data_IF_506130469522
#
_entry.id   IF_506130469522
#
_cell.length_a   1.000
_cell.length_b   1.000
_cell.length_c   1.000
_cell.angle_alpha   90.00
_cell.angle_beta   90.00
_cell.angle_gamma   90.00
#
_symmetry.space_group_name_H-M   'P 1'
#
loop_
_entity.id
_entity.type
_entity.pdbx_description
1 polymer ?
#
# COMPACT_ATOMS: atom_id res chain seq x y z
N UNK A 1 4.59 0.90 1.23
CA UNK A 1 5.33 0.13 1.63
C UNK A 1 5.25 -1.36 0.81
N UNK A 2 3.97 -1.92 1.33
CA UNK A 2 3.88 -3.35 0.22
C UNK A 2 3.74 -3.22 -0.81
N UNK A 3 3.67 -2.58 -1.59
CA UNK A 3 3.14 -2.12 -2.95
C UNK A 3 4.43 -2.13 -3.49
N UNK A 4 5.97 -1.52 -2.89
CA UNK A 4 7.07 -1.67 -3.21
C UNK A 4 7.33 -2.58 -3.72
N UNK A 5 6.87 -3.76 -3.01
CA UNK A 5 7.66 -5.29 -2.70
C UNK A 5 7.14 -5.95 -3.34
N UNK A 6 5.46 -5.54 -3.63
CA UNK A 6 4.88 -6.34 -5.05
C UNK A 6 5.70 -5.85 -6.37
N UNK A 7 5.76 -4.67 -6.57
CA UNK A 7 5.67 -4.01 -8.06
C UNK A 7 7.66 -4.82 -7.74
N UNK A 8 8.57 -4.75 -6.60
CA UNK A 8 9.64 -5.46 -7.13
C UNK A 8 9.42 -6.80 -7.36
N UNK A 9 8.61 -7.41 -6.89
CA UNK A 9 8.53 -9.06 -6.98
C UNK A 9 7.82 -9.20 -8.32
N UNK A 10 7.18 -8.35 -8.91
CA UNK A 10 7.04 -8.18 -10.49
C UNK A 10 8.11 -7.81 -11.62
N UNK A 11 9.06 -6.75 -11.15
CA UNK A 11 9.86 -6.47 -11.59
C UNK A 11 11.34 -7.74 -11.67
N UNK A 12 11.39 -8.81 -10.59
CA UNK A 12 12.10 -9.72 -11.05
C UNK A 12 11.44 -11.07 -11.24
N UNK A 13 10.12 -10.59 -12.13
CA UNK A 13 8.96 -12.20 -12.29
C UNK A 13 9.16 -13.12 -11.28
N UNK A 14 9.13 -12.51 -10.27
CA UNK A 14 9.09 -13.79 -9.25
C UNK A 14 7.49 -13.58 -8.72
N UNK A 15 6.97 -14.79 -8.67
CA UNK A 15 4.88 -15.15 -8.39
C UNK A 15 5.14 -15.19 -7.16
N UNK A 16 4.06 -14.19 -6.44
CA UNK A 16 3.80 -13.42 -5.30
C UNK A 16 3.21 -14.74 -4.30
N UNK A 17 3.14 -16.03 -4.90
CA UNK A 17 3.16 -17.05 -4.00
C UNK A 17 4.28 -17.71 -3.88
N UNK A 18 5.81 -17.33 -3.74
CA UNK A 18 6.84 -17.81 -4.00
C UNK A 18 7.22 -17.33 -2.50
N UNK A 19 6.85 -17.61 -1.29
CA UNK A 19 6.94 -16.91 0.01
C UNK A 19 8.10 -16.71 0.29
N UNK A 20 8.94 -18.15 0.17
CA UNK A 20 10.51 -17.41 0.64
C UNK A 20 11.14 -16.47 -0.50
N UNK A 21 11.16 -16.49 -1.67
CA UNK A 21 11.43 -15.44 -2.88
C UNK A 21 10.80 -14.37 -2.12
N UNK A 22 9.48 -14.18 -2.38
CA UNK A 22 8.90 -12.31 -1.92
C UNK A 22 9.33 -11.84 -0.16
N UNK A 23 9.57 -12.45 0.53
CA UNK A 23 10.00 -12.43 1.60
C UNK A 23 11.98 -11.80 1.92
N UNK A 24 12.72 -12.56 0.98
CA UNK A 24 13.99 -12.26 0.51
C UNK A 24 13.83 -10.86 -0.32
N UNK A 25 13.10 -10.76 -1.36
CA UNK A 25 13.07 -9.38 -1.62
C UNK A 25 12.57 -8.69 -0.87
N UNK A 26 11.77 -8.81 0.15
CA UNK A 26 10.89 -7.91 1.37
C UNK A 26 12.10 -7.63 2.42
N UNK A 27 12.82 -8.51 2.61
CA UNK A 27 14.11 -7.95 3.54
C UNK A 27 15.21 -7.26 2.89
N UNK A 28 15.77 -7.45 1.80
CA UNK A 28 16.36 -6.97 1.24
C UNK A 28 16.31 -5.50 0.07
N UNK A 29 14.94 -5.07 0.41
CA UNK A 29 14.79 -3.81 -0.64
C UNK A 29 14.67 -3.00 0.34
N UNK A 30 15.28 -2.00 -0.43
CA UNK A 30 15.69 -0.73 -0.10
C UNK A 30 14.71 0.15 0.13
N UNK A 31 13.52 1.02 0.78
CA UNK A 31 12.26 1.87 0.25
C UNK A 31 12.79 3.01 1.32
N UNK A 32 12.52 4.37 0.37
CA UNK A 32 13.33 5.67 0.39
C UNK A 32 11.32 6.24 0.40
N UNK A 33 11.30 7.13 1.29
CA UNK A 33 10.12 7.83 1.21
C UNK A 33 10.59 9.41 1.03
N UNK A 34 10.67 10.37 0.11
CA UNK A 34 10.87 11.38 0.28
C UNK A 34 9.65 12.58 0.00
N UNK A 35 9.70 13.50 0.82
CA UNK A 35 8.34 14.87 0.22
C UNK A 35 8.61 15.11 -1.50
N UNK A 36 8.10 15.33 -2.17
CA UNK A 36 7.93 15.93 -3.37
C UNK A 36 6.26 16.87 -3.63
N UNK A 37 6.76 17.64 -4.68
CA UNK A 37 5.98 19.08 -5.02
C UNK A 37 4.18 18.33 -5.24
N UNK A 38 4.00 17.21 -5.73
CA UNK A 38 2.55 16.60 -5.57
C UNK A 38 2.49 15.41 -4.76
N UNK A 39 3.51 15.56 -3.49
CA UNK A 39 3.07 14.94 -2.76
C UNK A 39 4.14 13.42 -2.55
N UNK A 40 4.07 12.62 -1.59
CA UNK A 40 5.23 11.68 -1.43
C UNK A 40 5.91 11.03 -2.44
N UNK A 41 7.08 10.55 -2.81
CA UNK A 41 8.01 10.25 -4.00
C UNK A 41 8.23 8.59 -2.98
N UNK A 42 8.17 7.68 -3.84
CA UNK A 42 8.70 6.66 -3.83
C UNK A 42 9.60 5.66 -4.43
N UNK A 43 10.97 5.24 -3.79
CA UNK A 43 11.85 5.12 -4.45
C UNK A 43 12.52 3.47 -3.81
N UNK A 44 12.53 2.53 -4.49
CA UNK A 44 12.84 1.35 -4.45
C UNK A 44 14.18 0.93 -5.23
N UNK A 45 15.43 0.58 -4.01
CA UNK A 45 16.55 0.30 -4.93
C UNK A 45 17.10 1.31 -5.61
N UNK A 46 16.98 2.47 -5.30
CA UNK A 46 17.28 3.78 -5.82
C UNK A 46 16.22 4.09 -6.98
N UNK A 47 15.28 3.60 -7.39
CA UNK A 47 14.69 3.64 -8.60
C UNK A 47 13.46 4.77 -8.02
N UNK A 48 12.60 6.02 -8.69
CA UNK A 48 11.00 6.66 -8.33
C UNK A 48 10.43 5.54 -8.57
N UNK A 49 9.69 4.77 -8.17
CA UNK A 49 8.47 4.41 -8.67
C UNK A 49 7.03 4.95 -8.55
N UNK A 50 6.73 6.31 -8.04
CA UNK A 50 5.61 6.66 -7.44
C UNK A 50 4.52 6.10 -8.03
N UNK A 51 4.46 6.54 -9.42
CA UNK A 51 3.31 6.29 -10.07
C UNK A 51 3.24 4.84 -10.76
N UNK A 52 4.13 4.18 -10.71
CA UNK A 52 3.84 2.54 -10.76
C UNK A 52 3.22 1.91 -9.68
N UNK A 53 3.27 2.42 -8.75
CA UNK A 53 2.59 2.07 -7.33
C UNK A 53 1.28 2.44 -7.22
N UNK A 54 0.78 2.81 -8.29
CA UNK A 54 -0.79 3.09 -8.74
C UNK A 54 -1.46 1.84 -9.75
N UNK A 55 -0.46 1.51 -10.86
CA UNK A 55 -0.93 0.66 -11.60
C UNK A 55 -1.91 -0.51 -10.62
N UNK A 56 -2.86 -1.24 -11.39
CA UNK A 56 -3.79 -2.23 -10.69
C UNK A 56 -2.87 -3.68 -10.03
N UNK A 57 -2.23 -3.76 -11.34
CA UNK A 57 -1.01 -5.26 -11.22
C UNK A 57 -0.24 -5.29 -9.24
N UNK A 58 0.24 -4.32 -9.46
CA UNK A 58 0.98 -3.61 -7.89
C UNK A 58 -0.15 -3.59 -7.07
N UNK A 59 -1.72 -2.97 -7.28
CA UNK A 59 -2.42 -2.76 -5.81
C UNK A 59 -2.74 -4.13 -5.79
N UNK A 60 -3.20 -5.03 -6.77
CA UNK A 60 -3.53 -6.38 -6.72
C UNK A 60 -2.32 -7.51 -5.98
N UNK A 61 -1.33 -7.41 -6.10
CA UNK A 61 0.06 -8.07 -5.24
C UNK A 61 0.41 -7.38 -4.31
N UNK A 62 0.05 -6.21 -4.24
CA UNK A 62 0.56 -5.51 -2.79
C UNK A 62 -0.73 -6.45 -1.34
N UNK A 63 -2.05 -6.99 -1.42
CA UNK A 63 -2.97 -7.65 -0.95
C UNK A 63 -2.75 -8.89 -0.81
N UNK A 64 -2.01 -9.62 -1.51
CA UNK A 64 -1.42 -10.68 -1.50
C UNK A 64 0.20 -11.00 -0.74
N UNK A 65 0.71 -9.49 -1.14
CA UNK A 65 2.10 -9.64 -0.24
C UNK A 65 2.02 -9.75 1.30
N UNK A 66 1.01 -8.71 1.36
CA UNK A 66 0.33 -8.51 3.00
C UNK A 66 -0.26 -9.14 3.75
N UNK A 67 -0.58 -10.30 3.07
CA UNK A 67 -1.25 -11.16 3.64
C UNK A 67 -0.30 -12.18 3.95
N UNK A 68 0.59 -12.05 3.76
CA UNK A 68 1.71 -13.15 3.85
C UNK A 68 2.79 -12.93 5.79
N UNK A 69 2.76 -13.54 6.76
CA UNK A 69 2.89 -13.26 8.28
C UNK A 69 4.02 -12.73 8.32
N UNK A 70 5.38 -13.29 7.64
CA UNK A 70 6.60 -13.42 7.60
C UNK A 70 6.55 -11.88 6.68
N UNK A 71 6.32 -11.64 5.48
CA UNK A 71 6.44 -10.29 4.59
C UNK A 71 5.71 -9.14 5.70
N UNK A 72 4.90 -9.61 6.85
CA UNK A 72 4.03 -8.14 7.13
C UNK A 72 4.94 -7.84 8.64
N UNK A 73 5.79 -9.05 9.16
CA UNK A 73 6.83 -8.93 10.07
C UNK A 73 8.02 -7.93 9.80
N UNK A 74 8.35 -8.33 8.41
CA UNK A 74 9.81 -7.56 7.84
C UNK A 74 9.28 -6.08 7.79
N UNK A 75 7.81 -5.66 7.03
CA UNK A 75 7.89 -4.77 6.91
C UNK A 75 6.93 -3.60 7.65
N UNK A 76 6.70 -4.47 9.20
CA UNK A 76 6.56 -3.61 10.59
C UNK A 76 7.88 -3.05 11.10
N UNK A 77 8.67 -3.84 10.80
CA UNK A 77 10.21 -3.61 11.39
C UNK A 77 11.08 -2.49 10.43
N UNK A 78 10.70 -2.21 9.26
CA UNK A 78 10.88 -1.67 8.56
C UNK A 78 10.13 0.22 8.76
N UNK A 79 8.81 -0.04 8.80
CA UNK A 79 8.09 1.04 9.18
C UNK A 79 8.69 1.40 10.42
N UNK A 80 8.65 0.82 11.61
CA UNK A 80 9.38 1.09 12.71
C UNK A 80 10.30 1.85 12.56
N UNK A 81 11.66 1.47 11.80
CA UNK A 81 12.48 2.24 11.59
C UNK A 81 12.44 3.43 11.07
N UNK A 82 11.10 3.64 10.15
CA UNK A 82 11.20 4.82 9.72
C UNK A 82 10.64 6.00 10.35
N UNK A 83 9.75 5.60 11.32
CA UNK A 83 8.78 6.81 12.81
C UNK A 83 9.71 6.77 13.88
N UNK A 84 11.31 5.73 14.04
CA UNK A 84 12.11 6.21 15.16
C UNK A 84 12.02 7.48 15.81
N UNK A 85 12.41 8.23 14.69
CA UNK A 85 13.21 9.79 14.78
C UNK A 85 11.73 10.41 15.27
N UNK A 86 10.67 10.32 15.28
CA UNK A 86 9.61 10.81 15.40
C UNK A 86 8.97 11.25 13.88
N UNK A 87 8.41 13.03 14.53
CA UNK A 87 7.56 13.88 13.35
C UNK A 87 7.22 13.53 11.95
N UNK A 88 6.67 12.18 11.43
CA UNK A 88 6.15 11.42 11.26
C UNK A 88 4.70 11.00 11.19
N UNK A 89 4.20 11.35 10.05
CA UNK A 89 2.50 10.82 9.76
C UNK A 89 2.35 9.89 9.21
N UNK A 90 2.05 8.42 9.89
CA UNK A 90 1.93 7.55 8.77
C UNK A 90 0.70 6.61 8.76
N UNK A 91 0.49 6.59 7.46
CA UNK A 91 -1.31 6.21 7.26
C UNK A 91 -1.21 4.49 7.01
N UNK A 92 -2.07 3.83 6.96
CA UNK A 92 -2.47 2.73 6.87
C UNK A 92 -3.34 1.62 7.95
N UNK A 93 -3.71 0.47 7.99
CA UNK A 93 -4.56 -0.52 8.46
C UNK A 93 -4.55 -0.37 10.21
N UNK A 94 -3.16 -0.35 10.61
CA UNK A 94 -3.08 -1.33 11.79
C UNK A 94 -1.83 -0.32 12.54
N UNK A 95 -1.43 0.79 11.70
CA UNK A 95 -0.33 1.61 12.24
C UNK A 95 -0.43 2.08 13.72
N UNK A 96 -1.63 2.49 14.33
CA UNK A 96 -1.98 3.02 15.89
C UNK A 96 -1.69 1.77 16.79
N UNK A 97 -2.65 -0.06 16.37
CA UNK A 97 -2.46 -0.79 16.80
C UNK A 97 -1.25 -1.70 16.85
N UNK A 98 -0.57 -1.90 16.14
CA UNK A 98 0.50 -3.08 15.82
C UNK A 98 1.64 -2.40 15.74
N UNK A 99 1.91 -1.61 14.63
CA UNK A 99 3.16 -1.12 13.89
C UNK A 99 3.61 -0.27 15.31
N UNK A 100 2.82 0.74 15.90
CA UNK A 100 2.82 1.64 16.81
C UNK A 100 1.93 1.97 17.95
N UNK A 101 2.31 1.38 18.56
CA UNK A 101 0.91 1.04 19.72
C UNK A 101 0.80 2.43 20.79
N UNK A 102 2.22 2.97 20.72
CA UNK A 102 2.64 4.17 21.92
C UNK A 102 2.94 5.62 21.41
N UNK A 103 2.30 5.46 20.03
CA UNK A 103 1.71 6.25 19.00
C UNK A 103 1.23 8.04 19.70
N UNK A 104 1.67 9.37 19.89
CA UNK A 104 1.44 10.56 20.77
C UNK A 104 0.43 10.72 19.99
N UNK A 105 -0.59 10.36 18.70
CA UNK A 105 -1.70 10.70 18.48
C UNK A 105 -1.92 9.52 17.80
N UNK A 106 -3.30 8.96 17.65
CA UNK A 106 -3.67 7.88 16.64
C UNK A 106 -5.34 8.26 15.98
N UNK A 107 -5.19 8.15 15.29
CA UNK A 107 -6.74 9.01 14.23
C UNK A 107 -7.00 7.47 13.40
N UNK A 108 -8.57 6.80 13.91
CA UNK A 108 -9.18 6.28 12.92
C UNK A 108 -9.81 7.04 12.28
N UNK A 109 -9.96 6.63 10.80
CA UNK A 109 -10.98 7.56 9.87
C UNK A 109 -11.76 6.11 9.18
N UNK A 110 -13.15 6.40 9.56
CA UNK A 110 -14.20 5.60 9.13
C UNK A 110 -15.14 6.88 8.44
N UNK A 111 -15.85 5.68 7.32
CA UNK A 111 -17.24 6.10 5.84
C UNK A 111 -17.79 5.16 5.90
N UNK A 112 -19.24 5.79 5.41
CA UNK A 112 -19.90 4.59 4.73
C UNK A 112 -19.79 3.83 3.11
N UNK A 113 -19.52 2.70 3.76
CA UNK A 113 -18.93 1.72 2.46
C UNK A 113 -19.34 2.45 1.18
N UNK A 114 -21.26 2.89 0.73
CA UNK A 114 -21.15 3.62 -0.47
C UNK A 114 -20.51 4.52 -0.61
N UNK A 115 -20.49 5.91 0.23
CA UNK A 115 -19.31 7.15 0.17
C UNK A 115 -17.89 6.88 0.10
N UNK A 116 -17.59 5.57 -0.01
CA UNK A 116 -15.77 5.53 -0.06
C UNK A 116 -15.73 4.69 -1.34
N UNK A 117 -16.89 4.05 -1.63
CA UNK A 117 -17.04 3.93 -3.51
C UNK A 117 -17.39 4.83 -4.50
N UNK A 118 -18.35 5.89 -3.78
CA UNK A 118 -18.66 7.16 -4.43
C UNK A 118 -16.78 7.70 -4.77
N UNK A 119 -16.35 7.94 -3.78
CA UNK A 119 -15.15 8.50 -3.94
C UNK A 119 -14.14 7.99 -4.66
N UNK A 120 -14.16 6.29 -4.36
CA UNK A 120 -13.15 6.04 -5.63
C UNK A 120 -13.39 6.02 -6.90
N UNK A 121 -15.06 5.87 -7.33
CA UNK A 121 -15.37 6.19 -8.32
C UNK A 121 -15.11 7.41 -8.88
N UNK A 122 -15.35 8.50 -8.04
CA UNK A 122 -14.66 10.00 -8.82
C UNK A 122 -13.01 9.61 -9.22
N UNK A 123 -12.01 8.98 -8.06
CA UNK A 123 -10.83 8.84 -8.42
C UNK A 123 -10.67 7.92 -10.32
N UNK A 124 -11.44 7.43 -10.19
CA UNK A 124 -11.15 6.74 -11.57
C UNK A 124 -11.62 7.27 -12.91
N UNK A 125 -12.65 7.97 -12.63
CA UNK A 125 -13.11 8.80 -13.68
C UNK A 125 -12.20 10.24 -14.25
N UNK A 126 -11.51 10.82 -12.78
CA UNK A 126 -10.90 11.66 -13.05
C UNK A 126 -9.16 11.27 -13.52
N UNK A 127 -9.06 10.07 -13.82
CA UNK A 127 -7.70 9.57 -14.50
C UNK A 127 -7.76 8.37 -15.86
N UNK A 128 -9.02 8.78 -16.52
CA UNK A 128 -9.35 8.33 -17.74
C UNK A 128 -9.34 6.80 -17.42
N UNK A 129 -8.96 5.89 -16.64
CA UNK A 129 -9.80 4.58 -16.24
C UNK A 129 -10.67 4.02 -16.68
N UNK A 130 -11.48 5.08 -16.56
CA UNK A 130 -12.89 3.90 -17.03
C UNK A 130 -13.21 4.18 -18.31
N UNK A 131 -13.56 3.35 -19.48
CA UNK A 131 -13.83 3.21 -20.14
C UNK A 131 -15.32 1.97 -20.10
N UNK A 132 -15.91 1.59 -18.87
CA UNK A 132 -16.62 0.36 -18.83
C UNK A 132 -17.04 -0.09 -17.44
N UNK A 133 -16.55 0.71 -16.70
CA UNK A 133 -17.07 0.54 -14.87
C UNK A 133 -17.88 1.42 -14.07
N UNK A 134 -19.21 0.64 -13.53
CA UNK A 134 -20.27 1.11 -13.20
C UNK A 134 -20.41 1.49 -11.77
N UNK A 135 -20.69 2.51 -11.57
CA UNK A 135 -20.80 2.65 -9.87
C UNK A 135 -21.36 1.80 -8.98
N UNK A 136 -21.85 0.89 -9.21
CA UNK A 136 -22.17 -0.18 -8.34
C UNK A 136 -21.56 -0.89 -8.19
N UNK A 137 -20.80 -1.40 -9.16
CA UNK A 137 -19.53 -2.17 -9.22
C UNK A 137 -18.32 -1.94 -8.30
N UNK A 138 -18.15 -0.59 -8.08
CA UNK A 138 -17.23 0.50 -7.54
C UNK A 138 -17.33 0.14 -6.24
N UNK A 139 -18.83 0.48 -5.64
CA UNK A 139 -19.09 0.11 -3.94
C UNK A 139 -18.88 -1.30 -4.05
N UNK A 140 -19.79 -2.33 -4.61
CA UNK A 140 -19.43 -3.92 -4.40
C UNK A 140 -18.17 -4.11 -4.35
N UNK A 141 -16.95 -3.84 -5.31
CA UNK A 141 -15.70 -3.83 -4.76
C UNK A 141 -14.76 -3.55 -3.60
N UNK A 142 -15.49 -1.89 -2.89
CA UNK A 142 -15.05 -1.61 -1.51
C UNK A 142 -15.72 -2.58 -0.64
N UNK A 143 -16.71 -2.51 -0.26
CA UNK A 143 -17.39 -3.80 0.05
C UNK A 143 -17.13 -5.15 0.25
N UNK A 144 -16.42 -5.87 -0.59
CA UNK A 144 -16.09 -6.91 -0.61
C UNK A 144 -14.73 -7.45 -0.18
N UNK A 145 -14.43 -5.74 0.27
CA UNK A 145 -12.58 -5.53 0.81
C UNK A 145 -12.88 -5.05 1.89
N UNK A 146 -14.10 -5.44 2.71
CA UNK A 146 -14.29 -4.81 3.89
C UNK A 146 -14.28 -6.21 5.18
N UNK A 147 -15.18 -7.16 4.51
CA UNK A 147 -15.53 -8.42 4.64
C UNK A 147 -14.41 -9.64 4.19
#
# INVERSE_FOLDING_TARGET
MYRSVAWKSLEKNTSFKNRDAVADIASNVKIELLPGENGQLVFVDGKNITDQLKVEEVSRGAAIVAAQPMIREIMTSKQRKLGEHGKVVMDGRDIGTVVFPKADKKFFLDADPKERGRRRFVQLKGKDQLKSTDLSTVIDQVVQRDY
#
